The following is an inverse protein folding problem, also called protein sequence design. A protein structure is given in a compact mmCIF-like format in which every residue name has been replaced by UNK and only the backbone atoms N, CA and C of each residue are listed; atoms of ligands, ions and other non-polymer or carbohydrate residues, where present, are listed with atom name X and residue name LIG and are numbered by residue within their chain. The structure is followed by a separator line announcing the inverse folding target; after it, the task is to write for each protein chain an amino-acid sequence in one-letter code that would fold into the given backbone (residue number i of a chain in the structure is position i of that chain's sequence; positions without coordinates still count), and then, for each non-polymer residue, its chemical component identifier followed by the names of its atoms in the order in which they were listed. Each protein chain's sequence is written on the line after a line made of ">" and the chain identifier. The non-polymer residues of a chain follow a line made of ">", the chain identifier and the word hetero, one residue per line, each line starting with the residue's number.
data_IF_521001105372
#
_entry.id   IF_521001105372
#
_cell.length_a   1.000
_cell.length_b   1.000
_cell.length_c   1.000
_cell.angle_alpha   90.00
_cell.angle_beta   90.00
_cell.angle_gamma   90.00
#
_symmetry.space_group_name_H-M   'P 1'
#
loop_
_entity.id
_entity.type
_entity.pdbx_description
1 polymer ?
#
# COMPACT_ATOMS: atom_id res chain seq x y z
N UNK A 1 13.80 6.07 2.83
CA UNK A 1 12.42 5.63 3.16
C UNK A 1 11.98 4.23 2.90
N UNK A 2 11.58 3.83 4.65
CA UNK A 2 11.81 2.52 5.10
C UNK A 2 10.90 2.08 5.46
N UNK A 3 9.46 0.63 4.86
CA UNK A 3 9.58 -0.04 5.04
C UNK A 3 9.12 -1.06 6.31
N UNK A 4 8.18 -1.01 7.46
CA UNK A 4 8.43 -1.36 9.01
C UNK A 4 8.27 -2.68 8.46
N UNK A 5 9.09 -4.16 9.05
CA UNK A 5 9.07 -5.20 8.76
C UNK A 5 8.36 -5.67 10.22
N UNK A 6 7.74 -6.94 10.18
CA UNK A 6 7.33 -7.79 11.20
C UNK A 6 6.58 -6.53 11.74
N UNK A 7 5.47 -5.92 11.39
CA UNK A 7 4.65 -5.03 12.19
C UNK A 7 3.13 -6.13 12.42
N UNK A 8 3.13 -6.18 13.49
CA UNK A 8 1.67 -7.15 13.79
C UNK A 8 0.59 -6.78 13.41
N UNK A 9 0.33 -6.09 12.89
CA UNK A 9 -0.75 -5.25 12.28
C UNK A 9 -0.72 -5.05 10.63
N UNK A 10 0.44 -5.41 10.36
CA UNK A 10 0.77 -4.79 8.60
C UNK A 10 -0.65 -5.30 7.87
N UNK A 11 -1.05 -4.53 7.28
CA UNK A 11 -2.15 -4.76 6.04
C UNK A 11 -1.88 -3.85 4.96
N UNK A 12 -2.04 -4.52 3.64
CA UNK A 12 -2.03 -3.77 2.61
C UNK A 12 -3.67 -3.04 2.50
N UNK A 13 -3.91 -2.07 2.63
CA UNK A 13 -5.68 -1.43 1.71
C UNK A 13 -5.89 -2.24 0.19
N UNK A 14 -4.74 -2.04 -0.43
CA UNK A 14 -4.93 -2.72 -1.98
C UNK A 14 -5.18 -3.57 -2.05
N UNK A 15 -4.08 -4.76 -1.77
CA UNK A 15 -4.31 -6.47 -1.91
C UNK A 15 -4.65 -7.25 -0.80
N UNK A 16 -5.05 -6.53 0.29
CA UNK A 16 -5.61 -6.86 1.40
C UNK A 16 -4.94 -8.07 2.50
N UNK A 17 -3.13 -8.21 1.57
CA UNK A 17 -2.36 -9.25 2.52
C UNK A 17 -2.02 -8.84 3.75
N UNK A 18 -1.60 -10.00 4.56
CA UNK A 18 -1.35 -9.53 5.82
C UNK A 18 0.19 -10.21 6.23
N UNK A 19 0.33 -11.36 5.48
CA UNK A 19 1.37 -12.81 5.34
C UNK A 19 2.24 -12.85 4.07
N UNK A 20 3.25 -12.57 4.98
CA UNK A 20 4.70 -12.41 3.76
C UNK A 20 4.37 -14.05 2.71
N UNK A 21 3.96 -13.90 1.46
CA UNK A 21 3.82 -15.03 0.24
C UNK A 21 4.62 -15.71 0.31
N UNK A 22 6.24 -15.48 0.78
CA UNK A 22 7.39 -16.07 0.70
C UNK A 22 7.51 -17.47 1.69
N UNK A 23 7.33 -18.52 1.35
CA UNK A 23 7.18 -20.15 2.13
C UNK A 23 8.71 -20.10 3.16
N UNK A 24 9.70 -19.64 2.93
CA UNK A 24 10.44 -19.06 3.97
C UNK A 24 10.37 -18.21 5.30
N UNK A 25 9.11 -17.71 4.84
CA UNK A 25 9.10 -16.49 5.82
C UNK A 25 7.65 -16.37 6.21
N UNK A 26 6.75 -17.36 6.73
CA UNK A 26 5.56 -17.80 6.67
C UNK A 26 5.33 -16.83 8.20
N UNK A 27 6.21 -16.77 9.25
CA UNK A 27 5.92 -15.84 10.29
C UNK A 27 6.01 -14.78 10.58
N UNK A 28 6.30 -14.39 9.29
CA UNK A 28 6.51 -12.80 8.97
C UNK A 28 5.18 -12.20 8.45
N UNK A 29 4.87 -10.92 9.25
CA UNK A 29 3.96 -10.34 8.05
C UNK A 29 4.49 -9.56 6.88
N UNK A 30 4.06 -9.16 5.78
CA UNK A 30 4.51 -7.95 4.75
C UNK A 30 4.95 -7.09 5.03
N UNK A 31 6.38 -6.66 4.68
CA UNK A 31 6.44 -5.22 4.77
C UNK A 31 5.73 -4.18 4.16
N UNK A 32 5.00 -3.08 5.02
CA UNK A 32 4.40 -1.48 5.13
C UNK A 32 4.96 -0.85 5.07
N UNK A 33 4.33 0.55 4.67
CA UNK A 33 4.85 1.86 4.53
C UNK A 33 3.07 2.69 4.98
N UNK A 34 2.94 3.64 5.50
CA UNK A 34 2.01 4.74 5.61
C UNK A 34 2.41 5.36 4.71
N UNK A 35 1.22 5.81 3.30
CA UNK A 35 1.43 6.92 2.64
C UNK A 35 0.27 7.59 2.63
N UNK A 36 0.85 9.51 2.99
CA UNK A 36 -0.59 10.51 3.13
C UNK A 36 -0.99 10.61 1.08
N UNK A 37 -2.27 10.67 0.97
CA UNK A 37 -2.79 10.93 -0.40
C UNK A 37 -2.68 12.64 -0.17
N UNK A 38 -3.49 13.08 -1.59
CA UNK A 38 -3.56 14.45 -1.54
C UNK A 38 -4.79 14.99 -0.68
N UNK A 39 -5.77 14.36 -0.79
CA UNK A 39 -6.66 14.43 0.25
C UNK A 39 -6.65 14.18 1.69
N UNK A 40 -5.36 14.15 2.00
CA UNK A 40 -4.36 13.57 3.91
C UNK A 40 -4.97 12.57 4.16
N UNK A 41 -5.27 11.32 3.22
CA UNK A 41 -5.80 10.17 4.21
C UNK A 41 -4.32 9.13 3.95
N UNK A 42 -4.09 8.53 5.21
CA UNK A 42 -3.77 7.39 5.73
C UNK A 42 -3.46 6.39 4.56
N UNK A 43 -2.87 5.82 4.05
CA UNK A 43 -2.90 4.54 3.49
C UNK A 43 -1.60 3.77 3.11
N UNK A 44 -2.04 2.56 3.78
CA UNK A 44 -1.17 1.41 4.28
C UNK A 44 -0.85 0.61 3.21
N UNK A 45 0.25 1.03 2.32
CA UNK A 45 0.69 -0.36 1.25
C UNK A 45 1.46 -1.04 1.62
N UNK A 46 1.89 -2.76 1.14
CA UNK A 46 2.71 -3.01 0.98
C UNK A 46 4.09 -2.50 -0.20
N UNK A 47 5.39 -3.13 -0.19
CA UNK A 47 6.38 -2.46 -1.13
C UNK A 47 5.42 -3.33 -2.59
N UNK A 48 5.38 -4.23 -2.73
CA UNK A 48 4.60 -4.35 -4.17
C UNK A 48 3.65 -3.51 -4.97
N UNK A 49 2.76 -2.93 -3.53
CA UNK A 49 1.56 -2.21 -4.15
C UNK A 49 2.29 -0.64 -4.32
N UNK A 50 3.08 -0.12 -3.73
CA UNK A 50 3.67 0.87 -3.60
C UNK A 50 4.15 0.72 -5.43
N UNK A 51 5.34 0.10 -5.24
CA UNK A 51 6.02 0.16 -6.53
C UNK A 51 5.35 0.30 -8.06
N UNK A 52 3.83 -0.48 -7.83
CA UNK A 52 3.18 -0.66 -9.03
C UNK A 52 2.26 0.82 -9.02
N UNK A 53 1.99 1.35 -7.80
CA UNK A 53 1.70 2.80 -7.42
C UNK A 53 2.54 3.65 -9.00
N UNK A 54 3.74 3.25 -8.27
CA UNK A 54 4.59 4.46 -8.19
C UNK A 54 4.64 4.50 -9.83
N UNK A 55 5.34 3.38 -10.50
CA UNK A 55 5.25 3.15 -11.92
C UNK A 55 3.87 3.43 -12.42
N UNK A 56 2.80 3.50 -12.24
CA UNK A 56 1.76 4.10 -12.56
C UNK A 56 1.49 5.87 -12.28
N UNK A 57 2.48 6.07 -11.33
CA UNK A 57 2.73 7.72 -11.40
C UNK A 57 3.52 8.68 -12.11
N UNK A 58 4.59 7.88 -12.90
CA UNK A 58 5.84 7.67 -13.87
C UNK A 58 7.12 8.75 -12.07
N UNK A 59 6.79 8.08 -11.61
CA UNK A 59 7.37 8.70 -10.38
C UNK A 59 7.39 10.18 -9.79
N UNK A 60 5.83 10.39 -10.50
CA UNK A 60 5.89 11.97 -9.95
C UNK A 60 5.25 11.64 -8.66
N UNK A 61 5.70 12.70 -7.43
CA UNK A 61 4.92 12.80 -6.39
C UNK A 61 3.13 13.08 -6.10
N UNK A 62 3.06 14.01 -7.13
CA UNK A 62 1.34 14.59 -6.88
C UNK A 62 0.45 13.59 -7.49
N UNK A 63 1.14 13.10 -8.71
CA UNK A 63 0.22 11.83 -9.02
C UNK A 63 0.00 10.55 -8.40
N UNK A 64 1.35 9.91 -7.75
CA UNK A 64 1.04 9.02 -7.01
C UNK A 64 0.17 9.47 -5.78
N UNK A 65 -0.04 10.21 -5.06
CA UNK A 65 -1.06 10.98 -4.29
C UNK A 65 -2.62 11.02 -4.56
N UNK A 66 -2.31 11.56 -5.85
CA UNK A 66 -3.42 12.30 -6.28
C UNK A 66 -4.19 10.46 -6.93
N UNK A 67 -3.58 9.67 -7.59
CA UNK A 67 -3.71 8.03 -7.33
C UNK A 67 -3.97 7.42 -6.07
N UNK A 68 -3.56 7.76 -5.18
CA UNK A 68 -4.13 6.74 -3.58
C UNK A 68 -5.52 6.91 -3.82
N UNK A 69 -6.02 8.66 -3.58
CA UNK A 69 -7.43 8.72 -3.71
C UNK A 69 -8.51 8.23 -4.61
N UNK A 70 -7.94 8.53 -6.28
CA UNK A 70 -9.10 7.89 -6.93
C UNK A 70 -9.13 6.21 -6.42
N UNK A 71 -8.32 5.39 -6.23
CA UNK A 71 -7.90 4.49 -6.23
C UNK A 71 -8.77 3.39 -5.03
N UNK A 72 -8.83 4.58 -3.59
CA UNK A 72 -9.40 5.08 -2.37
C UNK A 72 -10.83 4.78 -2.92
N UNK A 73 -11.56 5.69 -3.19
CA UNK A 73 -12.81 5.87 -3.55
C UNK A 73 -13.28 4.88 -4.35
N UNK A 74 -12.40 4.25 -5.63
CA UNK A 74 -12.84 3.22 -6.46
C UNK A 74 -13.03 1.95 -6.02
N UNK A 75 -12.37 1.57 -4.21
CA UNK A 75 -12.66 0.44 -3.45
C UNK A 75 -13.68 0.64 -2.74
N UNK A 76 -13.70 2.15 -2.33
CA UNK A 76 -15.01 2.21 -1.65
C UNK A 76 -16.19 1.69 -2.26
N UNK A 77 -16.92 2.43 -3.66
CA UNK A 77 -17.45 2.25 -4.15
C UNK A 77 -17.89 0.99 -4.47
N UNK A 78 -16.93 0.05 -4.98
CA UNK A 78 -16.92 -1.43 -5.45
C UNK A 78 -16.88 -2.45 -4.17
N UNK A 79 -16.99 -2.08 -2.90
CA UNK A 79 -16.78 -2.26 -1.88
C UNK A 79 -15.97 -3.34 -1.57
N UNK A 80 -14.99 -3.29 -1.78
CA UNK A 80 -13.39 -4.33 -2.20
C UNK A 80 -12.30 -3.43 -0.48
#
# INVERSE_FOLDING_TARGET
>A
MNFKYNKKNAKCMWCKRTENPHPEFLHETIPTKIFVSMLGREIELCFNCYEEEKKKSNSNESDFKKNLDFKFEAMKILKL
#
